data_IF_114132521809
#
_entry.id   IF_114132521809
#
_cell.length_a   1.000
_cell.length_b   1.000
_cell.length_c   1.000
_cell.angle_alpha   90.00
_cell.angle_beta   90.00
_cell.angle_gamma   90.00
#
_symmetry.space_group_name_H-M   'P 1'
#
loop_
_entity.id
_entity.type
_entity.pdbx_description
1 polymer ?
#
# COMPACT_ATOMS: atom_id res chain seq x y z
N UNK A 1 23.89 9.78 2.20
CA UNK A 1 22.58 9.81 3.70
C UNK A 1 22.75 8.52 3.97
N UNK A 2 23.17 8.51 5.35
CA UNK A 2 22.77 7.05 5.46
C UNK A 2 21.45 7.24 6.67
N UNK A 3 20.53 6.57 6.08
CA UNK A 3 19.27 6.25 7.01
C UNK A 3 19.13 4.64 7.75
N UNK A 4 18.04 4.68 8.82
CA UNK A 4 17.99 3.51 9.36
C UNK A 4 16.30 3.40 9.08
N UNK A 5 15.81 2.67 8.44
CA UNK A 5 14.42 2.42 8.64
C UNK A 5 13.81 1.23 8.97
N UNK A 6 12.72 0.59 9.27
CA UNK A 6 12.27 -0.43 9.91
C UNK A 6 10.63 -0.85 8.48
N UNK A 7 10.89 -1.59 8.04
CA UNK A 7 10.03 -1.60 6.93
C UNK A 7 9.85 -3.57 6.43
N UNK A 8 8.47 -3.72 7.00
CA UNK A 8 7.52 -5.27 7.05
C UNK A 8 8.49 -5.91 8.59
N UNK A 9 8.75 -4.89 9.11
CA UNK A 9 9.50 -5.62 10.85
C UNK A 9 11.36 -5.95 10.58
N UNK A 10 11.43 -5.56 9.21
CA UNK A 10 13.04 -5.89 9.05
C UNK A 10 13.49 -4.44 9.18
N UNK A 11 14.59 -3.93 10.05
CA UNK A 11 15.16 -2.99 10.10
C UNK A 11 16.61 -2.88 8.53
N UNK A 12 16.88 -2.16 8.22
CA UNK A 12 17.61 -1.65 7.09
C UNK A 12 18.77 -0.28 7.40
N UNK A 13 19.54 -0.94 6.94
CA UNK A 13 20.31 0.41 7.54
C UNK A 13 21.33 0.84 5.70
N UNK A 14 21.17 1.84 5.12
CA UNK A 14 21.46 2.02 4.05
C UNK A 14 21.74 3.74 3.64
N UNK A 15 22.76 3.52 3.09
CA UNK A 15 23.56 5.14 2.15
C UNK A 15 22.67 5.20 0.71
N UNK A 16 21.89 6.54 0.76
CA UNK A 16 20.90 6.71 0.05
C UNK A 16 21.45 8.02 -0.36
N UNK A 17 20.87 8.35 -1.49
CA UNK A 17 20.98 9.78 -2.67
C UNK A 17 20.08 10.64 -1.98
N UNK A 18 20.37 11.51 -1.66
CA UNK A 18 19.18 12.50 -0.78
C UNK A 18 18.11 12.98 -1.83
N UNK A 19 18.52 12.43 -3.07
CA UNK A 19 17.11 12.81 -3.87
C UNK A 19 16.64 11.33 -4.24
N UNK A 20 16.72 10.17 -3.49
CA UNK A 20 16.13 9.31 -4.52
C UNK A 20 14.54 9.02 -3.55
N UNK A 21 13.37 9.01 -4.87
CA UNK A 21 11.89 8.69 -4.02
C UNK A 21 12.09 7.47 -3.19
N UNK A 22 11.20 7.66 -1.72
CA UNK A 22 11.07 6.21 -1.18
C UNK A 22 10.42 5.28 -1.56
N UNK A 23 9.53 5.62 -2.91
CA UNK A 23 9.17 4.19 -3.81
C UNK A 23 10.20 3.34 -4.49
N UNK A 24 10.92 4.24 -5.04
CA UNK A 24 12.10 3.44 -5.64
C UNK A 24 13.19 2.49 -4.86
N UNK A 25 13.25 3.58 -3.55
CA UNK A 25 14.08 3.23 -2.79
C UNK A 25 14.11 1.41 -2.14
N UNK A 26 12.17 1.51 -1.96
CA UNK A 26 11.71 -0.04 -1.50
C UNK A 26 11.78 -0.79 -2.74
N UNK A 27 11.92 -0.60 -4.21
CA UNK A 27 11.55 -1.37 -5.44
C UNK A 27 13.33 -2.01 -5.35
N UNK A 28 14.07 -1.03 -5.62
CA UNK A 28 15.20 -1.42 -6.49
C UNK A 28 16.37 -1.63 -5.99
N UNK A 29 16.45 -0.49 -4.54
CA UNK A 29 17.54 -0.54 -3.20
C UNK A 29 17.19 -2.29 -2.45
N UNK A 30 16.15 -2.70 -2.08
CA UNK A 30 15.44 -3.28 -1.14
C UNK A 30 15.07 -4.59 -1.56
N UNK A 31 14.64 -4.52 -3.31
CA UNK A 31 14.16 -5.49 -4.05
C UNK A 31 12.06 -6.29 -3.55
N UNK A 32 11.86 -5.34 -2.43
CA UNK A 32 10.18 -5.37 -1.84
C UNK A 32 9.45 -4.40 -3.51
N UNK A 33 9.32 -5.78 -4.43
CA UNK A 33 8.27 -4.73 -5.68
C UNK A 33 7.16 -5.30 -5.72
N UNK A 34 6.64 -5.28 -4.66
CA UNK A 34 4.45 -5.22 -4.51
C UNK A 34 4.33 -4.35 -4.42
N UNK A 35 5.06 -2.89 -4.26
CA UNK A 35 4.18 -1.66 -4.25
C UNK A 35 4.79 -1.14 -6.04
N UNK A 36 3.57 -0.80 -6.68
CA UNK A 36 4.05 -0.36 -8.23
C UNK A 36 4.04 1.22 -8.18
N UNK A 37 4.43 1.68 -9.39
CA UNK A 37 4.74 3.01 -9.94
C UNK A 37 3.87 2.84 -11.08
N UNK A 38 2.53 3.72 -11.16
CA UNK A 38 1.93 3.86 -12.03
C UNK A 38 1.62 5.28 -12.71
N UNK A 39 2.16 6.37 -11.94
CA UNK A 39 1.80 7.82 -12.50
C UNK A 39 3.41 8.97 -11.80
N UNK A 40 3.92 8.32 -11.02
CA UNK A 40 5.30 9.22 -10.32
C UNK A 40 4.65 10.31 -9.68
N UNK A 41 3.67 10.82 -9.84
CA UNK A 41 3.38 12.10 -9.81
C UNK A 41 2.38 12.51 -8.54
N UNK A 42 1.90 11.42 -7.49
CA UNK A 42 1.27 11.62 -6.62
C UNK A 42 -0.88 11.28 -7.15
N UNK A 43 -0.91 10.62 -8.34
CA UNK A 43 -2.06 10.79 -8.39
C UNK A 43 -2.54 9.39 -8.32
N UNK A 44 -2.53 8.14 -8.88
CA UNK A 44 -2.77 6.91 -8.96
C UNK A 44 -2.80 5.92 -7.64
N UNK A 45 -2.21 6.64 -6.68
CA UNK A 45 -2.02 5.13 -5.56
C UNK A 45 -1.58 4.55 -5.72
N UNK A 46 -1.25 3.72 -7.22
CA UNK A 46 -0.61 2.22 -6.81
C UNK A 46 0.98 2.16 -5.66
N UNK A 47 1.58 3.29 -5.34
CA UNK A 47 2.37 3.08 -5.01
C UNK A 47 2.30 3.53 -3.10
N UNK A 48 1.19 3.19 -3.04
CA UNK A 48 0.41 3.15 -1.42
C UNK A 48 1.02 2.78 -0.69
N UNK A 49 2.45 3.10 0.75
CA UNK A 49 2.09 2.20 1.99
C UNK A 49 2.02 2.49 2.78
N UNK A 50 1.96 2.54 4.38
CA UNK A 50 1.83 2.48 5.46
C UNK A 50 3.10 2.89 5.92
N UNK A 51 3.13 4.45 6.40
CA UNK A 51 4.28 4.69 7.16
C UNK A 51 4.10 5.68 8.19
N UNK A 52 4.33 4.67 9.41
CA UNK A 52 4.25 5.30 10.84
C UNK A 52 2.95 4.91 11.22
N UNK A 53 2.07 3.92 10.26
CA UNK A 53 0.92 3.89 10.22
C UNK A 53 -0.41 4.68 9.47
N UNK A 54 0.31 5.57 8.82
CA UNK A 54 -0.55 6.48 8.12
C UNK A 54 -0.48 6.04 6.32
N UNK A 55 -1.46 5.88 5.67
CA UNK A 55 -1.09 5.52 4.11
C UNK A 55 -0.84 6.72 3.84
N UNK A 56 0.57 6.86 2.76
CA UNK A 56 1.09 7.82 2.08
C UNK A 56 1.25 7.24 1.15
N UNK A 57 1.35 7.93 -0.18
CA UNK A 57 2.39 7.70 -1.68
C UNK A 57 3.19 8.14 -1.79
N UNK A 58 4.48 6.88 -1.71
CA UNK A 58 5.41 6.69 -1.33
C UNK A 58 6.82 7.59 -2.31
N UNK A 59 5.93 8.19 -3.57
CA UNK A 59 6.11 8.59 -4.87
C UNK A 59 6.69 9.78 -4.31
N UNK A 60 5.54 10.67 -3.45
CA UNK A 60 6.04 11.56 -2.93
C UNK A 60 6.95 11.92 -1.90
N UNK A 61 7.67 10.91 -1.04
CA UNK A 61 8.50 11.15 -0.18
C UNK A 61 10.13 10.79 -0.93
N UNK A 62 10.84 11.25 -0.18
CA UNK A 62 12.43 10.94 -0.40
C UNK A 62 12.52 9.87 0.43
N UNK A 63 13.61 8.99 0.45
CA UNK A 63 14.19 7.75 1.06
C UNK A 63 14.36 8.40 2.70
N UNK A 64 15.57 9.75 2.19
CA UNK A 64 15.78 10.13 3.55
C UNK A 64 15.12 10.65 4.29
N UNK A 65 13.66 10.94 4.07
CA UNK A 65 12.78 11.59 4.74
C UNK A 65 12.06 10.12 6.28
N UNK A 66 12.89 8.91 5.75
CA UNK A 66 12.25 7.52 5.81
C UNK A 66 13.06 7.31 7.50
N UNK A 67 14.06 7.87 7.51
CA UNK A 67 14.84 7.98 8.61
C UNK A 67 13.92 7.78 10.16
N UNK A 68 14.58 6.71 10.55
CA UNK A 68 13.80 6.37 12.20
C UNK A 68 12.16 5.93 11.56
N UNK A 69 11.68 5.70 10.13
CA UNK A 69 10.45 5.43 10.36
C UNK A 69 10.40 4.04 10.18
N UNK A 70 8.85 3.78 9.96
CA UNK A 70 8.52 2.43 10.50
C UNK A 70 7.41 2.25 9.20
N UNK A 71 7.19 1.38 8.59
CA UNK A 71 6.76 1.07 6.97
C UNK A 71 6.24 -0.51 6.77
N UNK A 72 4.97 -0.24 6.33
CA UNK A 72 4.33 -1.25 5.84
C UNK A 72 3.90 -1.67 4.27
N UNK A 73 4.45 -2.10 3.55
CA UNK A 73 4.18 -2.64 2.39
C UNK A 73 3.12 -3.82 2.32
N UNK A 74 2.88 -4.16 0.55
CA UNK A 74 1.97 -5.04 0.73
C UNK A 74 2.52 -6.42 0.87
N UNK A 75 3.52 -6.71 1.14
CA UNK A 75 4.23 -7.89 1.20
C UNK A 75 3.66 -8.50 2.96
N UNK A 76 3.98 -7.02 3.57
CA UNK A 76 3.79 -7.48 5.03
C UNK A 76 2.17 -8.01 5.05
N UNK A 77 1.29 -8.11 4.38
CA UNK A 77 -0.04 -8.50 4.20
C UNK A 77 -0.25 -9.92 4.68
N UNK A 78 0.61 -10.48 3.95
CA UNK A 78 0.44 -12.03 3.90
C UNK A 78 1.97 -12.99 4.27
N UNK A 79 1.82 -13.42 5.19
CA UNK A 79 2.13 -14.23 6.37
C UNK A 79 2.66 -15.84 5.37
N UNK A 80 3.74 -16.80 6.17
CA UNK A 80 3.71 -17.70 5.94
C UNK A 80 3.17 -18.81 4.22
N UNK A 81 3.23 -17.49 3.61
CA UNK A 81 2.62 -17.43 1.73
C UNK A 81 0.93 -18.13 1.74
N UNK A 82 0.57 -17.18 3.08
CA UNK A 82 -1.05 -17.71 3.02
C UNK A 82 -1.69 -15.86 3.04
N UNK A 83 -2.77 -15.92 2.14
CA UNK A 83 -3.17 -14.08 2.29
C UNK A 83 -4.38 -14.49 3.75
N UNK A 84 -3.79 -12.54 3.85
CA UNK A 84 -4.80 -12.56 4.96
C UNK A 84 -6.33 -12.19 4.57
N UNK A 85 -7.39 -12.03 5.38
CA UNK A 85 -8.45 -12.11 5.37
C UNK A 85 -9.06 -10.31 3.99
N UNK A 86 -8.73 -9.56 4.08
CA UNK A 86 -8.34 -8.27 2.84
C UNK A 86 -7.98 -9.46 1.82
N UNK A 87 -6.89 -9.52 1.85
CA UNK A 87 -6.34 -9.58 0.57
C UNK A 87 -7.34 -11.33 0.25
N UNK A 88 -8.19 -12.01 0.74
CA UNK A 88 -8.36 -13.10 0.57
C UNK A 88 -9.88 -12.81 -0.18
N UNK A 89 -10.66 -11.68 0.35
CA UNK A 89 -12.02 -10.85 0.35
C UNK A 89 -11.13 -10.37 -1.26
N UNK A 90 -10.50 -9.72 -1.25
CA UNK A 90 -9.99 -8.91 -2.78
C UNK A 90 -9.93 -10.14 -3.97
N UNK A 91 -9.82 -11.65 -4.08
CA UNK A 91 -9.80 -13.09 -4.84
C UNK A 91 -11.17 -13.22 -4.60
N UNK A 92 -11.78 -13.44 -3.50
CA UNK A 92 -12.95 -14.02 -3.38
C UNK A 92 -14.24 -13.17 -4.63
N UNK A 93 -13.96 -11.51 -4.71
CA UNK A 93 -15.09 -11.00 -5.16
C UNK A 93 -14.41 -10.08 -6.30
N UNK A 94 -13.69 -10.80 -6.67
CA UNK A 94 -12.97 -10.59 -7.85
C UNK A 94 -12.91 -8.94 -8.17
N UNK A 95 -11.92 -8.74 -6.96
CA UNK A 95 -11.43 -6.90 -6.74
C UNK A 95 -10.24 -6.53 -7.82
N UNK A 96 -9.77 -7.79 -8.52
CA UNK A 96 -8.54 -7.48 -9.20
C UNK A 96 -8.27 -8.20 -10.89
N UNK A 97 -8.12 -7.02 -11.87
CA UNK A 97 -8.06 -7.94 -12.96
C UNK A 97 -6.58 -8.06 -13.42
N UNK A 98 -5.99 -7.08 -13.99
CA UNK A 98 -4.58 -6.68 -13.94
C UNK A 98 -3.88 -6.70 -13.15
N UNK A 99 -4.45 -6.36 -11.70
CA UNK A 99 -3.65 -6.18 -10.36
C UNK A 99 -2.82 -5.13 -10.09
N UNK A 100 -2.41 -3.99 -11.29
CA UNK A 100 -1.74 -3.40 -10.94
C UNK A 100 -1.73 -2.29 -9.76
N UNK A 101 -2.80 -2.10 -9.84
CA UNK A 101 -3.49 -1.08 -8.47
C UNK A 101 -3.61 -1.75 -7.77
N UNK A 102 -3.84 -2.74 -7.52
CA UNK A 102 -4.31 -3.85 -6.46
C UNK A 102 -3.33 -3.93 -4.86
N UNK A 103 -2.06 -3.58 -4.95
CA UNK A 103 -1.09 -3.55 -3.73
C UNK A 103 -1.75 -1.92 -3.47
N UNK A 104 -1.51 -0.71 -3.54
CA UNK A 104 -1.84 0.48 -3.36
C UNK A 104 -3.33 0.19 -2.74
N UNK A 105 -4.47 -0.58 -3.24
CA UNK A 105 -5.75 -0.18 -2.98
C UNK A 105 -5.89 -1.16 -1.61
N UNK A 106 -5.17 -2.70 -1.33
CA UNK A 106 -5.07 -2.96 -0.04
C UNK A 106 -4.32 -2.27 0.54
N UNK A 107 -3.54 -1.07 0.53
CA UNK A 107 -2.93 -1.07 1.34
C UNK A 107 -3.87 0.10 2.47
N UNK A 108 -4.50 1.51 1.15
CA UNK A 108 -5.51 2.15 1.29
C UNK A 108 -6.59 1.81 2.27
N UNK A 109 -7.34 0.25 1.88
CA UNK A 109 -8.43 -0.52 2.99
C UNK A 109 -7.63 -0.73 3.86
N UNK A 110 -6.55 -1.62 4.27
CA UNK A 110 -5.79 -1.62 5.39
C UNK A 110 -5.82 -0.79 6.57
N UNK A 111 -5.14 0.56 6.16
CA UNK A 111 -5.31 1.55 6.77
C UNK A 111 -6.74 1.67 7.27
N UNK A 112 -7.65 2.11 6.32
CA UNK A 112 -9.29 2.14 6.69
C UNK A 112 -9.54 1.27 7.50
N UNK A 113 -9.44 0.08 7.54
CA UNK A 113 -9.79 -0.83 8.58
C UNK A 113 -9.42 -0.92 10.02
N UNK A 114 -7.66 -0.63 10.16
CA UNK A 114 -7.08 -0.43 11.26
C UNK A 114 -7.71 0.62 12.10
N UNK A 115 -8.38 1.78 11.45
CA UNK A 115 -9.16 2.36 12.05
C UNK A 115 -10.44 2.56 12.44
N UNK A 116 -11.28 1.71 11.86
CA UNK A 116 -12.45 1.53 11.51
C UNK A 116 -12.96 0.01 11.16
N UNK A 117 -13.21 -0.57 11.85
CA UNK A 117 -13.42 -2.15 11.45
C UNK A 117 -14.87 -2.46 10.92
N UNK A 118 -15.72 -1.91 11.08
CA UNK A 118 -17.22 -1.82 10.48
C UNK A 118 -17.33 -0.64 9.82
N UNK A 119 -16.56 -0.18 8.90
CA UNK A 119 -17.27 0.97 7.86
C UNK A 119 -17.71 1.00 7.31
N UNK A 120 -18.83 2.25 6.92
CA UNK A 120 -19.64 2.25 5.63
C UNK A 120 -19.33 2.63 3.90
N UNK A 121 -20.08 1.97 2.90
CA UNK A 121 -19.60 2.44 1.92
C UNK A 121 -19.08 3.41 1.88
N UNK A 122 -19.89 4.85 2.25
CA UNK A 122 -19.29 5.97 1.91
C UNK A 122 -17.59 6.06 2.34
N UNK A 123 -17.46 5.48 3.73
CA UNK A 123 -15.76 5.66 3.98
C UNK A 123 -15.85 4.59 3.20
N UNK A 124 -15.41 3.34 2.62
CA UNK A 124 -14.89 2.79 1.98
C UNK A 124 -14.61 3.60 0.69
N UNK A 125 -14.98 4.17 -0.17
CA UNK A 125 -15.45 4.91 -1.54
C UNK A 125 -14.23 6.11 -1.12
N UNK A 126 -14.68 6.65 0.22
CA UNK A 126 -13.65 7.75 0.57
C UNK A 126 -12.01 7.56 0.74
N UNK A 127 -11.95 6.29 1.36
CA UNK A 127 -10.41 5.81 1.44
C UNK A 127 -10.03 5.35 0.18
N UNK A 128 -10.70 5.08 -0.19
CA UNK A 128 -10.20 4.52 -2.49
C UNK A 128 -9.96 5.62 -2.96
N UNK A 129 -10.35 6.61 -2.76
CA UNK A 129 -10.51 7.92 -3.67
C UNK A 129 -9.31 8.66 -4.68
N UNK A 130 -7.79 7.84 -3.82
CA UNK A 130 -6.86 8.48 -4.31
C UNK A 130 -6.08 7.33 -5.05
N UNK A 131 -7.02 6.04 -4.80
CA UNK A 131 -6.69 4.89 -6.14
C UNK A 131 -7.23 4.66 -7.24
N UNK A 132 -6.40 4.91 -8.16
CA UNK A 132 -6.88 4.80 -9.72
C UNK A 132 -7.53 3.01 -9.91
N UNK A 133 -8.35 2.79 -10.64
CA UNK A 133 -8.22 1.52 -11.05
C UNK A 133 -8.96 1.46 -12.36
N UNK A 134 -8.37 1.23 -13.59
CA UNK A 134 -8.67 1.23 -14.98
C UNK A 134 -9.84 -0.07 -15.87
N UNK A 135 -9.90 -0.81 -14.66
CA UNK A 135 -10.41 -2.07 -14.90
C UNK A 135 -11.68 -2.51 -14.70
N UNK A 136 -11.95 -2.65 -13.17
CA UNK A 136 -12.70 -2.75 -11.96
C UNK A 136 -14.11 -2.09 -12.49
N UNK A 137 -13.80 -1.48 -12.21
CA UNK A 137 -14.96 0.08 -12.02
C UNK A 137 -15.42 0.06 -11.09
N UNK A 138 -14.46 -0.15 -9.88
CA UNK A 138 -14.22 -0.11 -8.38
C UNK A 138 -15.58 -0.78 -7.45
N UNK A 139 -16.52 -1.10 -8.25
CA UNK A 139 -17.46 -1.88 -7.40
C UNK A 139 -17.06 -3.17 -6.56
N UNK A 140 -16.52 -3.99 -7.28
CA UNK A 140 -15.75 -5.22 -6.47
C UNK A 140 -15.19 -5.17 -5.73
N UNK A 141 -14.49 -3.83 -5.86
CA UNK A 141 -13.00 -3.19 -4.68
C UNK A 141 -14.02 -3.14 -3.51
N UNK A 142 -15.06 -2.44 -3.30
CA UNK A 142 -15.82 -1.76 -2.59
C UNK A 142 -16.46 -3.27 -1.80
N UNK A 143 -16.58 -3.82 -2.65
CA UNK A 143 -17.62 -5.05 -2.25
C UNK A 143 -16.45 -6.13 -1.24
N UNK A 144 -15.23 -6.65 -1.79
CA UNK A 144 -14.15 -6.80 -1.19
C UNK A 144 -14.28 -6.14 0.32
N UNK A 145 -14.05 -4.78 0.28
CA UNK A 145 -13.86 -4.32 1.34
C UNK A 145 -14.55 -4.57 2.61
N UNK A 146 -15.80 -4.49 1.90
CA UNK A 146 -17.09 -4.52 2.76
C UNK A 146 -16.82 -6.13 3.38
N UNK A 147 -16.54 -6.71 2.95
CA UNK A 147 -16.42 -8.22 2.97
C UNK A 147 -15.46 -8.55 4.14
N UNK A 148 -14.19 -8.01 4.04
CA UNK A 148 -13.30 -8.26 5.16
C UNK A 148 -13.47 -7.53 6.18
N UNK A 149 -14.55 -6.23 6.16
CA UNK A 149 -15.03 -5.27 7.44
C UNK A 149 -16.04 -6.39 8.63
N UNK A 150 -15.51 -6.40 9.60
CA UNK A 150 -16.33 -7.52 10.28
C UNK A 150 -17.28 -6.43 11.44
#
# INVERSE_FOLDING_TARGET
MNITVTINGETYERDVDPRRLLIHFIRDDLDLTGSHVGCDTGNCGACTVLFNGDAIKSCMLLAVQADGATIETVESLSANGELDALQQAFSDHHALQCGYCTPGMLMSAKHLLDQNATPTEGEIRKAIQGNICRCTGYVNIVEAIKAASK
#
